data_IF_878273211284
#
_entry.id   IF_878273211284
#
_cell.length_a   1.000
_cell.length_b   1.000
_cell.length_c   1.000
_cell.angle_alpha   90.00
_cell.angle_beta   90.00
_cell.angle_gamma   90.00
#
_symmetry.space_group_name_H-M   'P 1'
#
loop_
_entity.id
_entity.type
_entity.pdbx_description
1 polymer ?
#
# COMPACT_ATOMS: atom_id res chain seq x y z
N UNK A 1 -19.41 -46.01 35.06
CA UNK A 1 -19.22 -44.62 35.07
C UNK A 1 -18.11 -43.89 35.64
N UNK A 2 -16.74 -43.99 34.93
CA UNK A 2 -15.71 -43.73 35.47
C UNK A 2 -14.31 -44.05 34.23
N UNK A 3 -14.78 -43.73 32.91
CA UNK A 3 -13.92 -44.45 31.96
C UNK A 3 -13.42 -43.42 30.55
N UNK A 4 -14.25 -42.60 30.80
CA UNK A 4 -14.81 -41.00 29.11
C UNK A 4 -14.12 -39.42 29.71
N UNK A 5 -13.04 -39.41 30.40
CA UNK A 5 -13.05 -38.00 30.34
C UNK A 5 -11.05 -37.86 30.18
N UNK A 6 -10.19 -38.62 28.99
CA UNK A 6 -8.96 -38.97 29.34
C UNK A 6 -8.47 -38.84 27.51
N UNK A 7 -9.51 -38.78 26.85
CA UNK A 7 -9.03 -38.77 24.88
C UNK A 7 -10.16 -37.42 24.62
N UNK A 8 -9.12 -36.76 23.81
CA UNK A 8 -8.77 -35.29 23.32
C UNK A 8 -8.77 -33.36 23.86
N UNK A 9 -8.13 -33.66 25.29
CA UNK A 9 -6.51 -32.65 24.85
C UNK A 9 -5.37 -33.32 24.20
N UNK A 10 -5.40 -33.23 22.54
CA UNK A 10 -4.51 -32.97 22.48
C UNK A 10 -3.79 -31.56 22.05
N UNK A 11 -3.29 -31.38 22.81
CA UNK A 11 -2.48 -29.90 22.88
C UNK A 11 -1.45 -30.32 21.85
N UNK A 12 -1.73 -29.71 20.62
CA UNK A 12 -0.76 -29.38 19.86
C UNK A 12 0.71 -28.39 20.32
N UNK A 13 1.28 -29.24 21.10
CA UNK A 13 2.56 -28.20 21.68
C UNK A 13 2.69 -27.69 20.31
N UNK A 14 2.62 -26.45 19.72
CA UNK A 14 3.35 -25.80 18.92
C UNK A 14 4.81 -25.61 19.13
N UNK A 15 5.67 -26.47 18.72
CA UNK A 15 7.09 -26.51 18.86
C UNK A 15 7.57 -25.11 19.09
N UNK A 16 7.92 -24.82 19.80
CA UNK A 16 8.49 -23.55 20.03
C UNK A 16 9.77 -22.88 19.45
N UNK A 17 9.72 -22.73 17.95
CA UNK A 17 10.79 -22.23 17.45
C UNK A 17 11.62 -21.12 17.90
N UNK A 18 12.94 -21.22 18.32
CA UNK A 18 13.74 -20.31 19.65
C UNK A 18 13.55 -18.75 18.67
N UNK A 19 13.26 -18.82 17.18
CA UNK A 19 12.93 -17.80 16.79
C UNK A 19 11.50 -16.96 17.25
N UNK A 20 10.50 -17.74 17.38
CA UNK A 20 9.04 -17.05 17.96
C UNK A 20 9.62 -16.24 19.39
N UNK A 21 10.09 -17.14 20.21
CA UNK A 21 10.22 -16.66 21.56
C UNK A 21 11.25 -15.15 21.53
N UNK A 22 12.35 -15.28 20.80
CA UNK A 22 12.91 -13.88 20.69
C UNK A 22 12.01 -12.95 20.14
N UNK A 23 10.95 -13.03 18.97
CA UNK A 23 10.35 -11.79 18.57
C UNK A 23 9.26 -11.84 19.51
N UNK A 24 8.47 -12.43 20.19
CA UNK A 24 7.38 -12.15 21.41
C UNK A 24 8.45 -11.33 22.95
N UNK A 25 9.52 -11.69 23.14
CA UNK A 25 9.95 -10.83 23.94
C UNK A 25 10.37 -9.51 23.49
N UNK A 26 11.04 -9.19 22.12
CA UNK A 26 11.20 -8.24 21.46
C UNK A 26 9.86 -7.24 21.46
N UNK A 27 8.89 -7.83 21.04
CA UNK A 27 7.54 -6.79 21.32
C UNK A 27 6.82 -6.61 22.67
N UNK A 28 7.70 -7.04 23.45
CA UNK A 28 6.97 -6.76 24.62
C UNK A 28 5.60 -7.92 25.41
N UNK A 29 5.63 -8.76 24.33
CA UNK A 29 4.32 -9.72 24.85
C UNK A 29 4.46 -10.47 26.13
N UNK A 30 5.94 -10.59 25.84
CA UNK A 30 6.52 -11.79 27.00
C UNK A 30 7.77 -10.86 28.11
N UNK A 31 7.85 -11.39 29.35
CA UNK A 31 8.93 -10.91 29.90
C UNK A 31 10.17 -12.35 29.69
N UNK A 32 11.31 -10.71 29.57
CA UNK A 32 12.63 -11.07 28.79
C UNK A 32 12.61 -11.95 29.46
N UNK A 33 12.55 -12.85 30.89
CA UNK A 33 13.24 -13.97 31.39
C UNK A 33 12.18 -15.52 30.65
N UNK A 34 11.16 -14.88 30.20
CA UNK A 34 10.35 -16.10 30.06
C UNK A 34 11.12 -17.19 29.29
N UNK A 35 10.64 -18.46 29.55
CA UNK A 35 11.44 -19.48 29.01
C UNK A 35 10.49 -20.20 27.98
N UNK A 36 9.30 -19.68 28.23
CA UNK A 36 8.14 -20.92 27.16
C UNK A 36 7.10 -19.50 26.85
N UNK A 37 5.79 -19.82 26.27
CA UNK A 37 4.95 -18.48 25.83
C UNK A 37 3.40 -19.46 25.80
N UNK A 38 2.44 -18.78 25.84
CA UNK A 38 1.54 -19.10 26.09
C UNK A 38 0.01 -19.57 24.61
N UNK A 39 -0.96 -20.10 24.33
CA UNK A 39 -1.43 -20.15 23.46
C UNK A 39 -2.01 -18.80 22.71
N UNK A 40 -2.39 -17.87 23.54
CA UNK A 40 -2.93 -16.33 23.96
C UNK A 40 -2.01 -15.55 23.18
N UNK A 41 -0.75 -15.58 24.05
CA UNK A 41 0.45 -14.81 23.42
C UNK A 41 0.71 -15.02 21.74
N UNK A 42 0.90 -16.53 21.65
CA UNK A 42 1.02 -16.67 20.46
C UNK A 42 0.16 -16.63 19.16
N UNK A 43 -1.65 -16.09 19.67
CA UNK A 43 -2.48 -15.61 19.15
C UNK A 43 -2.09 -14.37 19.07
N UNK A 44 -2.10 -13.42 19.51
CA UNK A 44 -1.59 -12.42 19.40
C UNK A 44 -0.50 -12.09 18.83
N UNK A 45 0.64 -12.67 19.19
CA UNK A 45 1.76 -12.31 17.63
C UNK A 45 1.17 -12.61 16.58
N UNK A 46 0.17 -13.66 16.20
CA UNK A 46 0.06 -13.61 14.49
C UNK A 46 -0.98 -12.56 14.51
N UNK A 47 -1.88 -12.01 15.09
CA UNK A 47 -2.76 -10.84 15.18
C UNK A 47 -1.36 -9.61 14.60
N UNK A 48 -0.30 -8.98 15.53
CA UNK A 48 0.65 -8.47 14.96
C UNK A 48 1.37 -8.55 13.76
N UNK A 49 1.57 -9.58 13.94
CA UNK A 49 2.15 -9.77 12.31
C UNK A 49 1.45 -9.45 11.25
N UNK A 50 0.09 -9.82 11.29
CA UNK A 50 -0.90 -9.36 10.33
C UNK A 50 -0.98 -7.90 9.93
N UNK A 51 -1.30 -7.31 11.22
CA UNK A 51 -1.25 -5.96 10.74
C UNK A 51 -0.16 -5.53 10.41
N UNK A 52 1.25 -6.29 10.93
CA UNK A 52 2.22 -5.34 9.72
C UNK A 52 1.97 -5.48 8.16
N UNK A 53 1.52 -7.24 8.26
CA UNK A 53 1.46 -7.27 6.62
C UNK A 53 0.15 -6.36 5.83
N UNK A 54 -0.39 -6.01 6.47
CA UNK A 54 -1.61 -5.14 6.14
C UNK A 54 -1.42 -3.67 6.41
N UNK A 55 -0.21 -3.33 6.37
CA UNK A 55 0.47 -1.65 6.83
C UNK A 55 0.43 -1.24 7.90
N UNK A 56 -0.24 -1.69 8.98
CA UNK A 56 -0.05 -1.18 10.40
C UNK A 56 0.97 0.02 10.55
N UNK A 57 2.22 0.21 10.07
CA UNK A 57 3.12 0.81 10.46
C UNK A 57 3.28 1.99 9.84
N UNK A 58 3.20 2.15 8.36
CA UNK A 58 2.67 3.28 7.89
C UNK A 58 1.81 3.91 8.02
N UNK A 59 0.09 3.23 8.37
CA UNK A 59 -0.78 3.62 8.42
C UNK A 59 -0.68 4.79 9.71
N UNK A 60 0.28 4.16 11.09
CA UNK A 60 0.44 4.78 11.94
C UNK A 60 1.14 6.38 11.76
N UNK A 61 2.16 5.58 11.30
CA UNK A 61 2.97 7.05 10.60
C UNK A 61 2.32 8.00 9.68
N UNK A 62 0.95 7.96 8.95
CA UNK A 62 0.84 8.51 8.13
C UNK A 62 -0.11 9.68 9.18
N UNK A 63 -0.79 9.01 9.95
CA UNK A 63 -1.99 9.40 11.20
C UNK A 63 -1.53 10.24 12.31
N UNK A 64 -0.63 9.87 12.62
CA UNK A 64 0.10 10.40 14.03
C UNK A 64 1.32 11.26 13.54
N UNK A 65 2.19 11.17 12.69
CA UNK A 65 3.82 11.47 12.42
C UNK A 65 4.63 11.10 13.18
N UNK A 66 4.39 10.02 14.17
CA UNK A 66 5.34 9.14 14.80
C UNK A 66 4.98 7.89 15.12
N UNK A 67 6.08 6.85 15.39
CA UNK A 67 5.83 6.00 15.28
C UNK A 67 6.48 5.41 16.80
N UNK A 68 7.03 6.78 17.58
CA UNK A 68 7.29 6.34 19.13
C UNK A 68 6.04 5.77 20.14
N UNK A 69 7.08 4.60 20.53
CA UNK A 69 5.77 4.26 21.40
C UNK A 69 5.47 2.49 20.24
N UNK A 70 5.14 2.83 19.02
CA UNK A 70 4.26 1.39 18.50
C UNK A 70 5.40 0.57 18.13
N UNK A 71 7.02 0.92 17.79
CA UNK A 71 7.82 -0.36 17.30
C UNK A 71 8.58 -0.34 18.52
N UNK A 72 9.03 -1.36 18.34
CA UNK A 72 10.58 -1.76 18.64
C UNK A 72 11.22 -2.41 17.88
N UNK A 73 12.67 -1.97 17.50
CA UNK A 73 13.71 -2.28 16.60
C UNK A 73 14.66 -3.27 17.33
N UNK A 74 14.34 -4.41 16.96
CA UNK A 74 15.74 -5.25 17.36
C UNK A 74 16.73 -5.54 16.19
N UNK A 75 18.25 -5.36 16.26
CA UNK A 75 19.31 -5.87 16.10
C UNK A 75 19.19 -7.29 15.20
N UNK A 76 18.52 -7.49 13.69
CA UNK A 76 19.62 -8.28 12.98
C UNK A 76 20.38 -8.56 12.93
N UNK A 77 21.06 -10.08 13.00
CA UNK A 77 22.52 -10.69 13.24
C UNK A 77 23.79 -9.70 12.19
N UNK A 78 22.34 -9.16 10.88
CA UNK A 78 22.95 -8.24 9.84
C UNK A 78 23.33 -6.68 10.10
N UNK A 79 22.93 -6.39 11.81
CA UNK A 79 23.52 -5.29 11.49
C UNK A 79 22.33 -4.45 11.00
N UNK A 80 21.00 -4.64 10.66
CA UNK A 80 20.03 -3.99 10.07
C UNK A 80 18.95 -3.81 11.35
N UNK A 81 18.42 -3.01 11.62
CA UNK A 81 17.43 -2.39 12.66
C UNK A 81 15.96 -3.07 12.30
N UNK A 82 14.96 -3.87 12.25
CA UNK A 82 14.14 -4.88 11.59
C UNK A 82 12.75 -3.86 12.54
N UNK A 83 12.11 -3.09 12.37
CA UNK A 83 11.09 -2.35 13.16
C UNK A 83 9.79 -3.57 13.62
N UNK A 84 9.58 -3.88 14.74
CA UNK A 84 8.48 -4.48 15.13
C UNK A 84 7.42 -4.11 15.75
N UNK A 85 6.13 -3.45 15.33
CA UNK A 85 4.92 -3.83 16.01
C UNK A 85 4.80 -4.50 17.25
N UNK A 86 4.47 -2.95 18.31
CA UNK A 86 4.71 -3.30 19.71
C UNK A 86 3.18 -3.57 20.05
N UNK A 87 2.57 -4.34 21.03
CA UNK A 87 1.28 -4.51 21.47
C UNK A 87 0.56 -2.97 21.51
N UNK A 88 1.23 -1.94 22.04
CA UNK A 88 0.76 -0.42 22.30
C UNK A 88 0.85 -0.04 21.24
N UNK A 89 1.77 -0.54 19.83
CA UNK A 89 1.75 0.28 18.35
C UNK A 89 0.13 -0.42 18.09
N UNK A 90 0.10 -1.94 18.02
CA UNK A 90 -0.80 -2.25 17.79
C UNK A 90 -2.29 -1.78 18.36
N UNK A 91 -2.85 -1.90 19.36
CA UNK A 91 -3.94 -0.96 19.95
C UNK A 91 -3.62 0.26 19.53
N UNK A 92 -2.98 1.05 19.56
CA UNK A 92 -2.96 2.25 18.88
C UNK A 92 -3.61 2.30 16.98
N UNK A 93 -3.13 1.25 16.88
CA UNK A 93 -3.52 0.59 14.84
C UNK A 93 -5.10 1.02 15.12
N UNK A 94 -5.36 -0.51 16.41
CA UNK A 94 -6.77 -0.50 15.94
C UNK A 94 -7.71 0.18 16.79
N UNK A 95 -7.44 1.19 17.32
CA UNK A 95 -8.59 2.48 18.27
C UNK A 95 -8.34 2.99 17.15
N UNK A 96 -7.06 3.80 16.06
CA UNK A 96 -7.60 4.39 14.70
C UNK A 96 -8.34 3.92 13.85
N UNK A 97 -7.83 3.09 13.16
CA UNK A 97 -8.83 1.90 12.00
C UNK A 97 -10.33 1.80 12.51
N UNK A 98 -10.53 1.76 13.86
CA UNK A 98 -11.99 1.70 14.15
C UNK A 98 -12.74 3.11 14.49
N UNK A 99 -12.18 4.25 14.70
CA UNK A 99 -12.76 5.21 14.70
C UNK A 99 -13.04 5.83 13.39
N UNK A 100 -12.21 5.70 12.07
CA UNK A 100 -12.18 5.23 10.55
C UNK A 100 -13.18 4.60 9.94
N UNK A 101 -13.47 3.64 10.71
CA UNK A 101 -14.36 2.46 10.44
C UNK A 101 -15.63 2.96 10.90
N UNK A 102 -16.12 3.15 12.02
CA UNK A 102 -17.53 4.26 12.49
C UNK A 102 -17.55 5.04 11.30
N UNK A 103 -16.87 5.96 11.35
CA UNK A 103 -17.15 7.25 10.24
C UNK A 103 -17.43 6.61 9.40
N UNK A 104 -16.94 5.47 8.60
CA UNK A 104 -17.02 5.06 7.23
C UNK A 104 -18.56 4.17 6.98
N UNK A 105 -18.72 3.83 8.46
CA UNK A 105 -20.05 2.70 8.13
C UNK A 105 -21.12 3.86 8.48
N UNK A 106 -21.09 5.09 9.16
CA UNK A 106 -21.94 6.17 9.74
C UNK A 106 -22.41 6.63 7.94
N UNK A 107 -21.18 7.33 7.35
CA UNK A 107 -21.38 7.69 5.72
C UNK A 107 -22.07 6.66 5.19
N UNK A 108 -22.38 5.48 5.46
CA UNK A 108 -22.89 4.18 4.41
C UNK A 108 -24.33 4.08 5.00
N UNK A 109 -25.24 5.09 5.98
CA UNK A 109 -25.89 5.23 6.59
C UNK A 109 -26.23 3.88 7.69
N UNK A 110 -25.39 3.46 8.56
CA UNK A 110 -25.75 3.35 9.40
C UNK A 110 -25.71 4.20 10.36
N UNK A 111 -27.05 3.85 11.42
CA UNK A 111 -26.92 5.01 12.56
C UNK A 111 -26.13 4.72 13.42
N UNK A 112 -25.68 5.80 14.32
CA UNK A 112 -24.35 5.91 15.07
C UNK A 112 -24.88 5.12 16.26
N UNK A 113 -26.09 4.97 16.98
CA UNK A 113 -26.12 3.64 17.72
C UNK A 113 -26.36 2.32 17.77
N UNK A 114 -26.37 1.97 16.40
CA UNK A 114 -26.41 0.66 15.96
C UNK A 114 -24.93 0.26 15.12
N UNK A 115 -23.87 1.37 14.98
CA UNK A 115 -22.39 0.61 14.75
C UNK A 115 -22.11 -0.42 14.76
N UNK A 116 -21.92 -0.35 16.35
CA UNK A 116 -21.39 -1.43 17.11
C UNK A 116 -21.87 -2.53 16.87
N UNK A 117 -23.02 -2.81 16.41
CA UNK A 117 -23.98 -4.11 16.36
C UNK A 117 -24.23 -4.46 14.84
N UNK A 118 -23.53 -4.06 13.72
CA UNK A 118 -23.25 -4.63 12.30
C UNK A 118 -22.63 -5.91 11.98
N UNK A 119 -22.84 -6.38 11.75
CA UNK A 119 -22.49 -7.70 11.43
C UNK A 119 -22.10 -8.36 10.20
N UNK A 120 -21.24 -9.08 9.85
CA UNK A 120 -20.72 -9.81 8.54
C UNK A 120 -21.87 -10.32 7.82
N UNK A 121 -22.29 -10.76 6.67
CA UNK A 121 -22.90 -11.98 5.97
C UNK A 121 -23.14 -13.22 6.87
N UNK A 122 -22.06 -13.15 7.59
CA UNK A 122 -22.05 -14.51 8.22
C UNK A 122 -22.38 -14.66 9.69
N UNK A 123 -23.04 -13.26 10.25
CA UNK A 123 -23.22 -12.92 11.50
C UNK A 123 -22.44 -12.60 12.26
N UNK A 124 -21.55 -12.45 12.30
CA UNK A 124 -20.51 -11.97 13.46
C UNK A 124 -20.09 -10.45 13.30
N UNK A 125 -19.91 -10.29 14.77
CA UNK A 125 -20.11 -8.80 14.67
C UNK A 125 -19.01 -8.15 14.12
N UNK A 126 -18.92 -7.14 13.62
CA UNK A 126 -17.99 -6.42 13.24
C UNK A 126 -16.64 -5.11 14.01
N UNK A 127 -17.38 -4.90 15.12
CA UNK A 127 -16.67 -4.36 16.41
C UNK A 127 -16.92 -5.43 17.82
N UNK A 128 -16.10 -4.95 18.81
CA UNK A 128 -16.65 -5.63 19.90
C UNK A 128 -17.49 -4.90 20.94
N UNK A 129 -17.68 -5.16 21.61
CA UNK A 129 -18.41 -4.58 23.52
C UNK A 129 -17.46 -2.90 23.62
N UNK A 130 -16.84 -2.93 23.78
CA UNK A 130 -15.46 -1.97 23.82
C UNK A 130 -15.91 -0.78 22.11
N UNK A 131 -16.14 -1.55 21.38
CA UNK A 131 -16.17 -0.67 20.02
C UNK A 131 -14.56 -0.63 19.60
N UNK A 132 -14.02 -1.45 19.54
CA UNK A 132 -12.93 -1.86 18.59
C UNK A 132 -13.20 -2.61 17.53
N UNK A 133 -13.08 -2.87 16.37
CA UNK A 133 -12.83 -4.06 15.12
C UNK A 133 -12.57 -5.25 15.94
N UNK A 134 -13.22 -5.98 15.54
CA UNK A 134 -13.15 -7.32 15.28
C UNK A 134 -12.17 -7.53 14.09
N UNK A 135 -11.28 -8.79 14.10
CA UNK A 135 -10.71 -9.17 12.96
C UNK A 135 -11.30 -9.32 11.67
N UNK A 136 -12.45 -10.39 11.53
CA UNK A 136 -13.49 -9.80 10.80
C UNK A 136 -14.04 -8.41 10.68
N UNK A 137 -13.81 -7.70 10.89
CA UNK A 137 -14.59 -6.31 10.67
C UNK A 137 -13.31 -5.56 10.27
N UNK A 138 -11.95 -5.87 10.32
CA UNK A 138 -10.55 -5.21 10.09
C UNK A 138 -10.64 -5.54 8.57
N UNK A 139 -11.07 -6.66 8.17
CA UNK A 139 -10.44 -7.40 7.00
C UNK A 139 -11.84 -6.62 6.10
N UNK A 140 -12.88 -6.22 6.53
CA UNK A 140 -14.02 -5.88 6.15
C UNK A 140 -14.21 -4.42 5.92
N UNK A 141 -13.48 -3.58 6.63
CA UNK A 141 -13.10 -2.49 6.65
C UNK A 141 -12.24 -2.12 5.74
N UNK A 142 -10.87 -2.45 5.77
CA UNK A 142 -10.03 -2.65 4.87
C UNK A 142 -10.45 -2.66 3.52
N UNK A 143 -11.38 -3.90 3.50
CA UNK A 143 -11.38 -4.32 1.81
C UNK A 143 -12.83 -3.23 1.34
N UNK A 144 -13.21 -2.50 2.01
CA UNK A 144 -14.26 -1.24 1.44
C UNK A 144 -13.45 -0.39 1.58
N UNK A 145 -12.05 0.17 1.85
CA UNK A 145 -11.26 1.24 1.91
C UNK A 145 -10.69 1.30 0.72
N UNK A 146 -10.12 0.01 0.30
CA UNK A 146 -10.13 -0.60 -1.18
C UNK A 146 -10.79 -0.68 -2.11
N UNK A 147 -11.84 0.33 -1.94
CA UNK A 147 -12.69 0.13 -2.68
C UNK A 147 -13.35 -1.39 -2.72
N UNK A 148 -13.41 -2.32 -2.64
CA UNK A 148 -14.30 -3.78 -3.14
C UNK A 148 -15.32 -3.50 -2.85
N UNK A 149 -16.38 -4.66 -3.70
CA UNK A 149 -17.52 -4.83 -3.01
C UNK A 149 -17.31 -5.77 -1.83
N UNK A 150 -18.10 -5.12 -1.17
CA UNK A 150 -17.93 -5.63 0.29
C UNK A 150 -19.68 -5.60 1.30
N UNK A 151 -20.05 -6.81 1.82
CA UNK A 151 -21.76 -6.42 2.13
C UNK A 151 -21.49 -6.85 3.68
N UNK A 152 -22.19 -6.05 4.27
CA UNK A 152 -22.52 -5.95 5.87
C UNK A 152 -24.46 -6.07 6.52
N UNK A 153 -24.31 -6.98 7.57
CA UNK A 153 -26.13 -6.97 7.90
C UNK A 153 -26.07 -5.74 8.72
N UNK A 154 -27.06 -4.84 8.28
CA UNK A 154 -27.73 -3.52 9.43
C UNK A 154 -28.53 -4.47 10.72
N UNK A 155 -28.72 -3.52 12.09
CA UNK A 155 -29.57 -3.94 12.76
C UNK A 155 -30.83 -4.68 12.34
N UNK A 156 -31.64 -4.09 11.23
CA UNK A 156 -32.93 -4.76 10.54
C UNK A 156 -32.64 -5.65 9.82
N UNK A 157 -31.02 -6.45 9.72
CA UNK A 157 -30.93 -7.33 9.24
C UNK A 157 -30.66 -7.45 7.52
N UNK A 158 -31.05 -6.30 7.17
CA UNK A 158 -31.00 -6.08 5.51
C UNK A 158 -29.40 -5.87 5.12
N UNK A 159 -28.74 -6.57 4.37
CA UNK A 159 -27.67 -5.97 3.72
C UNK A 159 -27.32 -4.92 3.59
N UNK A 160 -26.63 -4.68 3.48
CA UNK A 160 -25.65 -3.14 3.00
C UNK A 160 -24.54 -2.87 2.55
N UNK A 161 -24.08 -2.80 1.07
CA UNK A 161 -22.66 -2.58 0.56
C UNK A 161 -22.23 -1.39 0.27
N UNK A 162 -20.39 -1.33 -0.25
CA UNK A 162 -20.28 -0.45 -0.93
C UNK A 162 -20.89 -0.57 -2.28
N UNK A 163 -21.30 -1.07 -3.04
CA UNK A 163 -22.17 -1.36 -4.35
C UNK A 163 -23.68 -1.72 -3.67
N UNK A 164 -24.78 -1.31 -4.65
CA UNK A 164 -25.82 -2.05 -4.59
C UNK A 164 -25.93 -3.65 -3.99
N UNK A 165 -26.73 -3.67 -3.13
CA UNK A 165 -26.67 -5.34 -3.11
C UNK A 165 -27.14 -6.40 -4.34
N UNK A 166 -26.53 -7.43 -4.31
CA UNK A 166 -27.20 -8.28 -5.53
C UNK A 166 -28.92 -8.65 -5.09
N UNK A 167 -30.06 -8.31 -6.07
CA UNK A 167 -31.11 -8.66 -5.60
C UNK A 167 -30.71 -10.05 -4.45
N UNK A 168 -31.51 -10.01 -3.31
CA UNK A 168 -31.85 -11.73 -2.12
C UNK A 168 -31.78 -12.59 -3.06
N UNK A 169 -31.03 -13.66 -3.24
CA UNK A 169 -30.49 -15.33 -3.60
C UNK A 169 -29.59 -14.99 -5.01
N UNK A 170 -29.46 -14.14 -5.03
CA UNK A 170 -28.03 -14.17 -6.07
C UNK A 170 -26.82 -14.07 -5.52
N UNK A 171 -25.45 -14.99 -5.97
CA UNK A 171 -24.28 -15.17 -5.50
C UNK A 171 -23.56 -13.39 -5.91
N UNK A 172 -23.01 -12.84 -5.09
CA UNK A 172 -21.99 -12.01 -5.56
C UNK A 172 -21.42 -11.84 -6.75
N UNK A 173 -21.47 -10.82 -7.81
CA UNK A 173 -20.79 -10.90 -8.46
C UNK A 173 -19.50 -11.24 -8.80
N UNK A 174 -19.15 -12.60 -9.21
CA UNK A 174 -17.93 -13.02 -8.96
C UNK A 174 -17.26 -12.13 -9.88
N UNK A 175 -15.42 -11.34 -9.57
CA UNK A 175 -15.01 -10.59 -9.78
C UNK A 175 -15.08 -10.48 -11.11
N UNK A 176 -15.19 -10.08 -12.58
CA UNK A 176 -15.40 -10.39 -13.81
C UNK A 176 -13.70 -10.86 -13.98
N UNK A 177 -13.77 -11.68 -14.77
CA UNK A 177 -11.74 -12.00 -15.51
C UNK A 177 -11.80 -10.61 -16.07
N UNK A 178 -10.66 -9.71 -15.61
CA UNK A 178 -10.03 -9.30 -17.01
C UNK A 178 -10.73 -9.33 -18.58
N UNK A 179 -11.81 -8.51 -19.18
CA UNK A 179 -11.94 -9.27 -20.35
C UNK A 179 -10.54 -8.86 -20.91
N UNK A 180 -10.04 -10.23 -21.68
CA UNK A 180 -8.84 -10.30 -22.24
C UNK A 180 -8.84 -8.78 -23.09
N UNK A 181 -7.52 -8.29 -22.99
CA UNK A 181 -6.93 -6.67 -23.51
C UNK A 181 -7.36 -7.10 -24.73
N UNK A 182 -8.17 -5.92 -25.17
CA UNK A 182 -8.70 -5.53 -26.93
C UNK A 182 -7.41 -6.03 -27.66
N UNK A 183 -8.01 -6.84 -28.69
CA UNK A 183 -7.21 -7.11 -29.68
C UNK A 183 -7.06 -6.02 -30.43
N UNK A 184 -5.38 -5.58 -30.46
CA UNK A 184 -4.73 -4.81 -30.93
C UNK A 184 -5.30 -3.95 -32.00
N UNK A 185 -6.04 -3.36 -32.70
CA UNK A 185 -7.24 -2.86 -33.46
C UNK A 185 -5.25 -2.61 -34.34
N UNK A 186 -5.67 -1.85 -35.87
CA UNK A 186 -4.24 -2.51 -36.69
C UNK A 186 -4.01 -1.03 -37.06
N UNK A 187 -3.11 -0.81 -37.30
CA UNK A 187 -2.26 0.92 -37.09
C UNK A 187 -3.27 1.16 -38.14
N UNK A 188 -4.09 2.59 -37.75
CA UNK A 188 -4.07 3.41 -39.04
C UNK A 188 -3.21 3.63 -40.26
N UNK A 189 -3.55 3.87 -41.46
CA UNK A 189 -2.63 4.12 -42.74
C UNK A 189 -1.33 5.30 -42.35
N UNK A 190 -0.20 5.27 -42.37
CA UNK A 190 1.09 6.04 -42.42
C UNK A 190 0.69 7.09 -43.57
N UNK A 191 0.28 8.27 -43.15
CA UNK A 191 0.26 9.46 -43.81
C UNK A 191 1.74 9.84 -44.84
N UNK A 192 1.44 10.06 -46.21
CA UNK A 192 2.73 10.23 -46.94
C UNK A 192 3.20 11.76 -46.75
N UNK A 193 4.81 11.99 -46.31
CA UNK A 193 4.94 13.46 -46.63
C UNK A 193 5.06 13.95 -47.59
N UNK A 194 4.24 15.33 -48.05
CA UNK A 194 4.28 15.93 -48.93
C UNK A 194 4.70 17.34 -48.84
N UNK A 195 5.86 17.89 -49.77
CA UNK A 195 5.41 19.52 -49.80
C UNK A 195 5.96 20.23 -48.72
N UNK A 196 7.07 20.59 -48.25
CA UNK A 196 7.31 22.60 -48.09
C UNK A 196 7.47 23.35 -49.08
N UNK A 197 6.88 24.48 -49.09
CA UNK A 197 7.07 25.77 -49.44
C UNK A 197 8.30 26.28 -49.27
N UNK A 198 9.32 27.44 -50.10
CA UNK A 198 10.81 27.90 -49.92
C UNK A 198 10.18 29.27 -49.59
N UNK A 199 11.17 29.12 -48.41
CA UNK A 199 12.13 30.71 -48.45
C UNK A 199 10.73 31.91 -47.81
N UNK A 200 11.47 32.42 -46.30
CA UNK A 200 11.72 33.71 -46.07
C UNK A 200 12.52 34.02 -45.41
N UNK A 201 14.04 34.25 -45.51
CA UNK A 201 14.89 35.27 -44.71
C UNK A 201 14.54 35.92 -43.70
N UNK A 202 14.42 35.70 -42.35
CA UNK A 202 14.12 37.07 -41.58
C UNK A 202 14.58 36.43 -40.04
N UNK A 203 16.17 37.49 -40.23
CA UNK A 203 17.27 37.92 -39.26
C UNK A 203 17.16 38.25 -38.18
N UNK A 204 17.55 37.56 -36.63
CA UNK A 204 16.70 37.62 -35.65
C UNK A 204 16.62 38.86 -34.52
N UNK A 205 15.26 39.41 -34.22
CA UNK A 205 15.46 39.95 -32.86
C UNK A 205 15.50 39.11 -31.86
N UNK A 206 15.91 39.28 -30.54
CA UNK A 206 15.61 38.84 -29.04
C UNK A 206 15.15 37.33 -28.92
N UNK A 207 16.03 36.79 -27.70
CA UNK A 207 15.04 35.68 -27.43
C UNK A 207 14.07 36.00 -26.56
N UNK A 208 12.85 35.88 -27.03
CA UNK A 208 11.80 36.25 -27.13
C UNK A 208 11.00 34.83 -26.28
N UNK A 209 10.48 34.81 -25.32
CA UNK A 209 10.13 33.80 -24.98
C UNK A 209 8.65 33.06 -25.53
N UNK A 210 8.68 32.22 -26.51
CA UNK A 210 7.62 31.64 -26.81
C UNK A 210 6.13 31.26 -26.09
N UNK A 211 5.75 31.46 -26.17
CA UNK A 211 3.96 30.69 -25.50
C UNK A 211 4.20 29.34 -25.73
N UNK A 212 4.13 28.81 -24.38
CA UNK A 212 4.55 27.45 -23.85
C UNK A 212 3.22 26.96 -24.46
N UNK A 213 3.42 26.08 -24.77
CA UNK A 213 1.71 25.48 -25.39
C UNK A 213 1.26 24.73 -24.41
N UNK A 214 -0.07 24.26 -24.23
CA UNK A 214 -0.91 23.75 -23.41
C UNK A 214 -0.45 22.66 -22.95
N UNK A 215 0.54 21.79 -23.59
CA UNK A 215 1.01 20.35 -23.32
C UNK A 215 2.56 20.61 -21.82
N UNK A 216 3.00 21.89 -22.22
CA UNK A 216 3.90 22.09 -21.84
C UNK A 216 3.71 22.31 -19.64
N UNK A 217 2.32 23.18 -20.01
CA UNK A 217 1.61 23.56 -18.43
C UNK A 217 1.16 22.69 -18.29
N UNK A 218 0.82 21.70 -19.09
CA UNK A 218 0.27 20.59 -17.93
C UNK A 218 2.04 19.66 -17.50
N UNK A 219 2.53 19.51 -18.19
CA UNK A 219 3.99 18.87 -17.79
C UNK A 219 4.70 19.92 -16.61
N UNK A 220 4.53 20.84 -16.29
CA UNK A 220 4.65 21.42 -15.52
C UNK A 220 4.21 21.42 -14.17
N UNK A 221 3.27 21.14 -14.01
CA UNK A 221 2.26 20.84 -12.97
C UNK A 221 2.40 19.81 -12.44
N UNK A 222 2.65 18.48 -13.49
CA UNK A 222 3.11 17.06 -13.00
C UNK A 222 4.58 17.34 -12.44
N UNK A 223 5.48 18.02 -13.36
CA UNK A 223 6.72 18.09 -12.38
C UNK A 223 6.83 18.64 -10.71
N UNK A 224 6.45 19.88 -11.05
CA UNK A 224 6.10 20.33 -9.97
C UNK A 224 5.80 19.64 -8.85
N UNK A 225 4.34 18.88 -8.79
CA UNK A 225 4.10 17.60 -7.96
C UNK A 225 4.74 16.27 -7.63
N UNK A 226 5.75 15.98 -8.61
CA UNK A 226 6.83 14.77 -8.05
C UNK A 226 8.40 15.67 -7.29
N UNK A 227 8.13 16.89 -7.59
CA UNK A 227 9.19 17.49 -7.34
C UNK A 227 9.03 18.16 -5.60
N UNK A 228 7.74 18.37 -5.66
CA UNK A 228 7.31 18.10 -4.14
C UNK A 228 6.96 17.37 -3.11
N UNK A 229 6.74 16.24 -3.96
CA UNK A 229 6.45 14.45 -3.47
C UNK A 229 8.06 14.33 -2.74
N UNK A 230 8.87 15.08 -3.51
CA UNK A 230 10.88 14.45 -3.12
C UNK A 230 11.25 13.54 -4.11
N UNK A 231 10.78 12.98 -5.43
CA UNK A 231 11.21 12.84 -6.35
C UNK A 231 12.56 13.78 -6.87
N UNK A 232 13.11 12.91 -7.19
CA UNK A 232 14.52 12.84 -7.43
C UNK A 232 14.67 12.88 -9.22
N UNK A 233 15.06 14.17 -10.01
CA UNK A 233 15.33 14.36 -10.95
C UNK A 233 16.81 13.82 -11.09
N UNK A 234 16.83 13.07 -12.29
CA UNK A 234 17.67 12.10 -13.29
C UNK A 234 17.90 12.94 -14.31
N UNK A 235 19.47 12.65 -15.44
CA UNK A 235 19.35 12.90 -16.36
C UNK A 235 19.53 12.12 -17.12
N UNK A 236 19.50 12.26 -18.35
CA UNK A 236 19.44 10.71 -19.32
C UNK A 236 20.55 9.66 -19.17
N UNK A 237 21.64 10.38 -19.02
CA UNK A 237 22.94 9.57 -18.86
C UNK A 237 22.63 8.81 -17.65
N UNK A 238 22.10 9.33 -16.40
CA UNK A 238 22.06 8.73 -15.01
C UNK A 238 21.01 7.38 -15.49
N UNK A 239 19.87 7.84 -16.25
CA UNK A 239 18.73 6.81 -15.95
C UNK A 239 19.74 5.16 -17.05
N UNK A 240 20.26 6.46 -18.49
CA UNK A 240 20.77 5.15 -18.61
C UNK A 240 22.04 4.20 -18.02
N UNK A 241 22.55 5.00 -17.39
CA UNK A 241 23.45 4.25 -16.51
C UNK A 241 23.14 3.42 -15.16
N UNK A 242 21.60 3.55 -14.71
CA UNK A 242 20.75 2.88 -14.25
C UNK A 242 20.37 2.31 -15.10
N UNK A 243 19.76 1.49 -16.14
CA UNK A 243 19.94 0.46 -17.45
C UNK A 243 20.60 -0.49 -17.14
N UNK A 244 21.97 0.16 -17.53
CA UNK A 244 23.00 -0.82 -17.49
C UNK A 244 23.55 -1.54 -16.48
N UNK A 245 22.92 -0.44 -15.43
CA UNK A 245 23.69 -1.19 -13.69
C UNK A 245 22.50 -1.75 -13.21
N UNK A 246 21.45 -2.36 -13.63
CA UNK A 246 20.25 -3.15 -13.54
C UNK A 246 20.56 -4.62 -14.52
N UNK A 247 20.87 -4.17 -15.60
CA UNK A 247 20.94 -5.66 -16.16
C UNK A 247 19.33 -5.13 -16.89
N UNK A 248 18.69 -4.09 -17.29
CA UNK A 248 17.29 -3.57 -17.65
C UNK A 248 17.27 -2.74 -18.94
N UNK A 249 16.42 -2.66 -19.81
CA UNK A 249 16.00 -2.01 -21.24
C UNK A 249 15.35 -0.63 -20.18
N UNK A 250 15.44 0.62 -21.38
CA UNK A 250 15.14 1.66 -20.85
C UNK A 250 13.45 1.73 -20.74
N UNK A 251 12.90 0.84 -21.26
CA UNK A 251 11.65 0.62 -21.23
C UNK A 251 11.18 -0.58 -20.09
N UNK A 252 11.44 -1.44 -19.65
CA UNK A 252 11.81 -2.09 -18.68
C UNK A 252 11.81 -1.33 -17.50
N UNK A 253 13.05 -0.34 -17.13
CA UNK A 253 13.35 0.55 -16.19
C UNK A 253 11.63 1.31 -16.26
N UNK A 254 10.87 1.76 -17.17
CA UNK A 254 9.55 2.49 -16.66
C UNK A 254 8.60 1.50 -16.11
N UNK A 255 8.21 0.81 -16.63
CA UNK A 255 7.69 -0.44 -16.18
C UNK A 255 7.68 -0.94 -14.64
N UNK A 256 8.75 -1.61 -14.57
CA UNK A 256 9.23 -2.23 -13.56
C UNK A 256 9.17 -1.87 -12.03
N UNK A 257 9.71 -0.06 -12.21
CA UNK A 257 10.42 0.64 -11.32
C UNK A 257 9.76 2.21 -11.19
N UNK A 258 9.67 3.19 -10.23
CA UNK A 258 9.15 4.32 -10.09
C UNK A 258 9.76 5.23 -10.91
N UNK A 259 10.39 4.96 -12.00
CA UNK A 259 11.02 5.78 -12.96
C UNK A 259 9.66 6.47 -14.04
N UNK A 260 9.38 8.10 -14.22
CA UNK A 260 8.83 8.37 -15.13
C UNK A 260 9.47 9.39 -15.95
N UNK A 261 9.06 9.00 -17.27
CA UNK A 261 9.65 10.12 -18.31
C UNK A 261 8.57 11.20 -18.50
N UNK A 262 9.25 12.34 -18.46
CA UNK A 262 7.71 13.45 -18.78
C UNK A 262 8.77 14.29 -19.55
N UNK A 263 7.77 14.89 -20.92
CA UNK A 263 8.47 15.55 -21.74
C UNK A 263 8.10 16.91 -21.43
N UNK A 264 9.33 17.83 -21.85
CA UNK A 264 9.02 19.21 -21.12
C UNK A 264 10.12 19.97 -21.51
N UNK A 265 9.31 20.95 -22.57
CA UNK A 265 10.36 21.97 -23.34
C UNK A 265 11.55 21.08 -24.31
N UNK A 266 10.50 19.79 -25.00
CA UNK A 266 11.30 19.79 -26.17
C UNK A 266 12.21 18.49 -25.39
N UNK A 267 12.73 18.44 -23.98
CA UNK A 267 13.37 17.45 -23.70
C UNK A 267 12.59 16.45 -22.39
N UNK A 268 13.02 15.08 -22.64
CA UNK A 268 12.07 14.46 -21.96
C UNK A 268 13.38 14.29 -20.50
N UNK A 269 12.71 14.70 -19.29
CA UNK A 269 13.32 14.80 -18.22
C UNK A 269 12.91 13.33 -17.09
N UNK A 270 13.71 12.70 -16.43
CA UNK A 270 13.57 11.30 -15.90
C UNK A 270 13.47 11.57 -14.27
N UNK A 271 12.14 11.44 -13.95
CA UNK A 271 12.24 11.54 -12.66
C UNK A 271 12.00 10.16 -11.62
N UNK A 272 12.86 10.05 -10.66
CA UNK A 272 13.08 8.42 -9.36
C UNK A 272 12.33 8.66 -7.94
N UNK A 273 11.58 7.93 -7.68
CA UNK A 273 10.73 7.60 -6.71
C UNK A 273 11.99 8.13 -5.03
N UNK A 274 11.87 8.83 -4.05
CA UNK A 274 13.40 8.33 -3.25
C UNK A 274 12.98 7.02 -2.40
N UNK A 275 11.71 6.85 -2.48
CA UNK A 275 11.33 5.22 -1.58
C UNK A 275 12.33 3.94 -3.23
N UNK A 276 12.71 4.22 -4.49
CA UNK A 276 12.96 3.18 -5.21
C UNK A 276 14.44 2.42 -4.91
N UNK A 277 15.06 1.66 -4.74
CA UNK A 277 15.92 0.35 -4.68
C UNK A 277 16.99 1.31 -5.38
N UNK A 278 16.59 1.64 -6.92
CA UNK A 278 17.84 2.46 -7.86
C UNK A 278 18.11 4.28 -7.44
N UNK A 279 17.43 4.77 -6.37
CA UNK A 279 18.44 5.43 -5.52
C UNK A 279 19.59 5.54 -5.17
N UNK A 280 19.72 4.28 -4.22
CA UNK A 280 20.88 3.44 -3.90
C UNK A 280 21.86 3.75 -4.97
N UNK A 281 21.82 3.13 -6.04
CA UNK A 281 22.91 2.98 -7.13
C UNK A 281 22.82 4.53 -8.35
N UNK A 282 22.08 5.30 -7.87
CA UNK A 282 22.47 6.69 -8.56
C UNK A 282 23.08 7.36 -7.47
N UNK A 283 22.83 7.35 -6.45
CA UNK A 283 24.06 7.88 -5.20
C UNK A 283 25.37 7.40 -5.26
N UNK A 284 25.27 5.68 -6.11
CA UNK A 284 26.85 5.39 -6.44
C UNK A 284 27.74 5.80 -7.66
N UNK A 285 26.45 5.99 -8.51
CA UNK A 285 26.81 6.48 -10.09
C UNK A 285 27.52 7.71 -9.98
N UNK A 286 26.74 8.91 -9.11
CA UNK A 286 27.08 10.24 -8.98
C UNK A 286 28.78 10.59 -8.32
N UNK A 287 28.66 9.47 -7.36
CA UNK A 287 30.05 9.83 -6.91
C UNK A 287 31.53 9.14 -7.05
N UNK A 288 30.83 8.46 -8.07
CA UNK A 288 32.12 7.73 -9.50
C UNK A 288 32.19 8.94 -10.58
N UNK A 289 31.16 9.77 -10.86
CA UNK A 289 31.29 10.91 -11.96
C UNK A 289 32.03 11.90 -11.60
N UNK A 290 31.45 12.14 -10.17
CA UNK A 290 32.10 13.33 -9.45
C UNK A 290 33.89 13.51 -9.26
N UNK A 291 34.23 12.08 -9.21
CA UNK A 291 35.70 11.93 -9.31
C UNK A 291 36.50 12.10 -10.51
#
# INVERSE_FOLDING_TARGET
>A
MKALCALLLLATSVAASDSGLVELKARGIVAKDAAAWTPEEAALLRRLRRAEQLGALQFIRDRTGSLSGAISEVETGKGYKKPYLTVAGFERWLFILSQEAREYFESKGAEAKFVFTLKDLSGKRLFTDEGALTDDGVDLYLAARARKAVYWRNTDGRPTGTVRPPADGLPPPQPVKPLPAPVSRPDPPKARPGELPPGKDVTPPGASSAPRGPADRAATGVIDGMVKAGALEISEDEAKALAEASGMTQAELLEKTSLQAVPHNGKMRFFLHPSDPLTQKLGLYRKLKGK
#
